data_IF_984145714091
#
_entry.id   IF_984145714091
#
_cell.length_a   1.000
_cell.length_b   1.000
_cell.length_c   1.000
_cell.angle_alpha   90.00
_cell.angle_beta   90.00
_cell.angle_gamma   90.00
#
_symmetry.space_group_name_H-M   'P 1'
#
loop_
_entity.id
_entity.type
_entity.pdbx_description
1 polymer ?
#
# COMPACT_ATOMS: atom_id res chain seq x y z
N UNK A 1 17.97 13.32 10.42
CA UNK A 1 18.44 13.62 9.42
C UNK A 1 17.21 14.09 8.19
N UNK A 2 17.66 14.95 7.35
CA UNK A 2 16.66 15.51 6.24
C UNK A 2 16.34 14.24 5.28
N UNK A 3 15.00 14.02 4.72
CA UNK A 3 14.38 12.85 3.75
C UNK A 3 14.87 13.64 2.16
N UNK A 4 15.35 12.65 2.07
CA UNK A 4 15.52 12.62 0.29
C UNK A 4 14.25 12.16 -0.27
N UNK A 5 13.40 13.28 -0.92
CA UNK A 5 12.16 13.10 -1.28
C UNK A 5 11.67 13.60 -2.89
N UNK A 6 11.46 12.19 -3.60
CA UNK A 6 10.50 12.44 -5.39
C UNK A 6 9.85 12.58 -5.07
N UNK A 7 8.58 13.44 -6.23
CA UNK A 7 7.62 13.44 -6.04
C UNK A 7 6.80 12.28 -7.03
N UNK A 8 5.73 11.95 -5.98
CA UNK A 8 5.14 10.42 -6.19
C UNK A 8 4.42 10.37 -7.85
N UNK A 9 4.18 11.53 -8.47
CA UNK A 9 3.86 11.59 -9.90
C UNK A 9 2.88 10.57 -10.35
N UNK A 10 1.77 10.67 -9.09
CA UNK A 10 0.26 9.15 -9.38
C UNK A 10 -0.44 10.20 -10.75
N UNK A 11 -1.12 9.58 -11.51
CA UNK A 11 -1.67 9.61 -12.72
C UNK A 11 -3.13 10.63 -11.52
N UNK A 12 -3.35 11.50 -12.76
CA UNK A 12 -4.58 12.81 -12.13
C UNK A 12 -4.80 13.37 -13.37
N UNK A 13 -6.01 13.68 -13.18
CA UNK A 13 -7.02 14.49 -14.44
C UNK A 13 -6.64 16.21 -14.02
N UNK A 14 -5.91 16.57 -12.74
CA UNK A 14 -5.79 17.80 -12.48
C UNK A 14 -7.26 18.88 -12.11
N UNK A 15 -8.21 18.15 -12.19
CA UNK A 15 -9.91 18.60 -11.57
C UNK A 15 -10.26 17.90 -10.75
N UNK A 16 -9.55 17.37 -9.54
CA UNK A 16 -9.85 16.37 -8.65
C UNK A 16 -9.04 16.09 -8.15
N UNK A 17 -8.46 16.14 -6.57
CA UNK A 17 -7.48 15.68 -5.80
C UNK A 17 -7.06 13.98 -5.77
N UNK A 18 -6.21 13.87 -5.76
CA UNK A 18 -5.55 12.60 -5.84
C UNK A 18 -6.50 11.93 -5.18
N UNK A 19 -7.07 10.74 -5.67
CA UNK A 19 -8.34 9.78 -4.83
C UNK A 19 -7.53 8.42 -4.98
N UNK A 20 -7.07 7.50 -3.93
CA UNK A 20 -6.82 6.15 -4.35
C UNK A 20 -8.09 5.36 -3.60
N UNK A 21 -8.89 4.82 -4.24
CA UNK A 21 -10.22 4.10 -3.93
C UNK A 21 -10.36 2.59 -3.92
N UNK A 22 -11.22 2.11 -3.42
CA UNK A 22 -11.61 0.79 -3.31
C UNK A 22 -11.94 0.05 -1.83
N UNK A 23 -12.51 -1.28 -2.36
CA UNK A 23 -13.01 -1.96 -1.01
C UNK A 23 -11.79 -2.19 0.49
N UNK A 24 -12.28 -2.24 1.59
CA UNK A 24 -11.59 -2.65 2.38
C UNK A 24 -10.95 -3.73 2.33
N UNK A 25 -11.29 -4.72 1.89
CA UNK A 25 -10.33 -5.91 1.83
C UNK A 25 -10.85 -6.54 0.52
N UNK A 26 -9.59 -7.15 -0.01
CA UNK A 26 -10.32 -8.40 -1.24
C UNK A 26 -10.90 -9.40 -1.00
N UNK A 27 -11.77 -9.65 -0.53
CA UNK A 27 -12.98 -10.36 -0.33
C UNK A 27 -13.18 -11.87 -1.38
N UNK A 28 -13.63 -11.26 -2.65
CA UNK A 28 -13.72 -12.54 -3.81
C UNK A 28 -13.17 -11.54 -5.16
N UNK A 29 -12.75 -12.63 -5.90
CA UNK A 29 -12.27 -11.61 -7.91
C UNK A 29 -13.47 -10.84 -8.15
N UNK A 30 -14.82 -11.48 -8.48
CA UNK A 30 -15.87 -11.00 -8.37
C UNK A 30 -16.36 -8.98 -8.06
N UNK A 31 -16.01 -9.75 -6.63
CA UNK A 31 -16.18 -8.12 -5.90
C UNK A 31 -14.97 -7.33 -6.23
N UNK A 32 -13.55 -7.68 -5.93
CA UNK A 32 -12.39 -6.84 -6.34
C UNK A 32 -12.70 -6.18 -7.91
N UNK A 33 -13.58 -7.23 -8.69
CA UNK A 33 -13.31 -6.82 -10.08
C UNK A 33 -14.18 -5.59 -10.98
N UNK A 34 -15.68 -5.71 -9.97
CA UNK A 34 -17.06 -5.45 -9.91
C UNK A 34 -16.93 -3.59 -9.76
N UNK A 35 -15.89 -4.02 -8.42
CA UNK A 35 -15.78 -2.57 -8.14
C UNK A 35 -14.45 -1.38 -8.69
N UNK A 36 -13.48 -2.25 -8.90
CA UNK A 36 -12.47 -1.74 -9.61
C UNK A 36 -13.27 -0.86 -11.36
N UNK A 37 -14.04 -1.75 -11.90
CA UNK A 37 -14.55 -1.36 -13.20
C UNK A 37 -15.60 -0.43 -12.93
N UNK A 38 -16.57 -0.39 -11.61
CA UNK A 38 -17.10 1.06 -11.53
C UNK A 38 -16.35 2.16 -11.38
N UNK A 39 -15.10 1.84 -10.49
CA UNK A 39 -14.47 2.87 -10.57
C UNK A 39 -13.59 3.44 -11.34
N UNK A 40 -12.97 2.86 -11.75
CA UNK A 40 -12.12 3.34 -13.57
C UNK A 40 -13.73 3.86 -14.51
N UNK A 41 -14.79 3.41 -14.49
CA UNK A 41 -16.07 4.31 -14.67
C UNK A 41 -16.17 5.55 -14.58
N UNK A 42 -15.68 5.95 -13.29
CA UNK A 42 -15.49 7.36 -12.61
C UNK A 42 -14.87 8.16 -12.87
N UNK A 43 -13.61 7.55 -13.70
CA UNK A 43 -12.30 8.32 -13.79
C UNK A 43 -11.32 7.99 -12.05
N UNK A 44 -11.55 7.08 -11.85
CA UNK A 44 -10.49 6.71 -10.32
C UNK A 44 -9.16 6.24 -11.21
N UNK A 45 -7.93 6.41 -10.96
CA UNK A 45 -6.61 6.04 -11.66
C UNK A 45 -6.04 5.03 -10.60
N UNK A 46 -6.32 4.73 -9.47
CA UNK A 46 -5.58 3.99 -8.38
C UNK A 46 -6.73 2.81 -7.88
N UNK A 47 -6.55 1.90 -7.39
CA UNK A 47 -7.33 0.70 -7.08
C UNK A 47 -6.50 0.66 -5.74
N UNK A 48 -7.31 0.47 -4.24
CA UNK A 48 -6.77 0.04 -2.94
C UNK A 48 -7.84 -1.41 -2.72
N UNK A 49 -6.76 -2.47 -1.97
CA UNK A 49 -7.54 -3.51 -1.55
C UNK A 49 -6.49 -3.97 -0.38
N UNK A 50 -7.18 -4.60 0.92
CA UNK A 50 -6.13 -5.11 1.62
C UNK A 50 -6.61 -6.46 1.35
N UNK A 51 -5.17 -7.31 1.13
CA UNK A 51 -5.33 -8.74 0.78
C UNK A 51 -4.59 -9.08 2.10
N UNK A 52 -4.03 -8.84 2.90
CA UNK A 52 -2.99 -8.95 4.17
C UNK A 52 -4.29 -8.05 5.54
N UNK A 53 -4.82 -8.46 6.39
CA UNK A 53 -5.63 -7.92 7.51
C UNK A 53 -5.20 -8.25 8.72
N UNK A 54 -4.59 -7.40 9.25
CA UNK A 54 -4.04 -7.22 10.94
C UNK A 54 -5.24 -7.30 11.52
N UNK A 55 -6.13 -8.87 12.25
CA UNK A 55 -7.35 -8.03 12.57
C UNK A 55 -6.79 -7.79 14.33
N UNK A 56 -7.72 -7.10 15.14
CA UNK A 56 -7.47 -7.02 16.43
C UNK A 56 -7.51 -7.92 17.14
N UNK A 57 -9.05 -8.82 16.94
CA UNK A 57 -9.11 -10.09 17.81
C UNK A 57 -9.02 -11.39 16.49
N UNK A 58 -8.32 -12.38 17.05
CA UNK A 58 -8.43 -13.61 16.13
C UNK A 58 -10.32 -14.10 15.61
N UNK A 59 -9.66 -14.63 14.98
CA UNK A 59 -10.77 -15.70 13.92
C UNK A 59 -12.04 -14.58 13.13
N UNK A 60 -11.73 -13.33 13.12
CA UNK A 60 -12.39 -12.76 11.76
C UNK A 60 -11.35 -12.79 10.81
N UNK A 61 -11.53 -12.59 9.39
CA UNK A 61 -11.39 -12.50 8.02
C UNK A 61 -10.09 -11.84 7.75
N UNK A 62 -9.17 -12.69 8.00
CA UNK A 62 -7.45 -12.02 7.57
C UNK A 62 -6.92 -11.50 6.38
N UNK A 63 -7.72 -11.67 5.16
CA UNK A 63 -7.44 -11.36 4.30
C UNK A 63 -7.45 -12.78 3.47
N UNK A 64 -7.68 -13.00 2.17
CA UNK A 64 -7.18 -13.84 1.28
C UNK A 64 -5.61 -14.47 0.58
N UNK A 65 -4.79 -13.54 1.70
CA UNK A 65 -3.17 -13.05 1.11
C UNK A 65 -2.59 -12.88 -0.24
N UNK A 66 -1.68 -14.18 -0.55
CA UNK A 66 -1.19 -14.20 -1.57
C UNK A 66 -2.17 -14.34 -2.61
N UNK A 67 -3.56 -15.45 -2.59
CA UNK A 67 -4.53 -15.46 -3.60
C UNK A 67 -5.39 -14.72 -4.01
N UNK A 68 -5.31 -13.94 -2.96
CA UNK A 68 -5.96 -12.27 -3.78
C UNK A 68 -4.68 -11.33 -4.98
N UNK A 69 -3.54 -11.63 -4.69
CA UNK A 69 -2.53 -10.92 -5.82
C UNK A 69 -3.10 -11.07 -7.17
N UNK A 70 -3.26 -11.80 -7.41
CA UNK A 70 -3.99 -11.77 -8.81
C UNK A 70 -5.10 -10.89 -9.32
N UNK A 71 -5.42 -10.95 -8.35
CA UNK A 71 -7.42 -10.35 -8.95
C UNK A 71 -6.46 -8.49 -8.69
N UNK A 72 -5.37 -8.26 -7.66
CA UNK A 72 -5.31 -7.06 -7.91
C UNK A 72 -4.18 -6.62 -9.53
N UNK A 73 -3.87 -8.16 -9.83
CA UNK A 73 -2.88 -7.78 -11.25
C UNK A 73 -3.89 -7.52 -12.07
N UNK A 74 -4.79 -8.21 -12.26
CA UNK A 74 -6.06 -7.88 -13.24
C UNK A 74 -6.99 -6.91 -13.22
N UNK A 75 -7.43 -6.57 -11.94
CA UNK A 75 -7.43 -4.73 -12.25
C UNK A 75 -6.50 -4.21 -12.55
N UNK A 76 -5.77 -4.04 -12.66
CA UNK A 76 -4.38 -3.25 -13.26
C UNK A 76 -4.88 -3.51 -14.85
N UNK A 77 -4.74 -4.57 -15.32
CA UNK A 77 -4.79 -4.95 -16.38
C UNK A 77 -5.79 -4.68 -17.31
N UNK A 78 -6.99 -4.65 -16.72
CA UNK A 78 -8.64 -4.23 -16.92
C UNK A 78 -8.97 -2.71 -17.08
N UNK A 79 -8.36 -2.23 -16.27
CA UNK A 79 -8.52 -0.87 -16.06
C UNK A 79 -8.05 0.10 -16.21
N UNK A 80 -6.50 -0.18 -16.62
CA UNK A 80 -5.20 0.81 -16.19
C UNK A 80 -5.51 1.56 -14.98
N UNK A 81 -5.78 1.17 -13.71
CA UNK A 81 -5.46 1.84 -12.97
C UNK A 81 -4.26 1.03 -12.38
N UNK A 82 -3.27 2.26 -11.31
CA UNK A 82 -2.42 1.57 -10.41
C UNK A 82 -2.60 1.31 -8.96
N UNK A 83 -2.78 -0.44 -8.25
CA UNK A 83 -2.62 -1.19 -7.32
C UNK A 83 -2.01 -0.66 -6.23
N UNK A 84 -2.50 -0.75 -4.54
CA UNK A 84 -2.46 -0.34 -3.89
C UNK A 84 -2.56 -1.87 -2.75
N UNK A 85 -1.64 -2.35 -1.99
CA UNK A 85 -2.23 -3.17 -0.62
C UNK A 85 -1.36 -3.03 0.59
N UNK A 86 -1.90 -3.19 1.70
CA UNK A 86 -0.94 -3.06 2.65
C UNK A 86 0.34 -3.84 2.86
N UNK A 87 1.18 -3.62 3.56
CA UNK A 87 2.31 -4.43 3.71
C UNK A 87 2.75 -4.73 5.53
N UNK A 88 2.84 -5.20 5.90
CA UNK A 88 3.02 -5.19 7.47
C UNK A 88 4.57 -6.07 7.73
N UNK A 89 5.22 -6.60 6.67
CA UNK A 89 5.68 -7.69 7.41
C UNK A 89 7.04 -7.80 5.77
N UNK A 90 8.08 -8.31 5.64
CA UNK A 90 8.75 -8.63 4.61
C UNK A 90 8.33 -9.65 3.63
N UNK A 91 7.78 -10.75 4.09
CA UNK A 91 7.28 -11.71 2.95
C UNK A 91 5.66 -10.48 2.25
N UNK A 92 4.86 -10.07 3.10
CA UNK A 92 4.15 -8.91 2.05
C UNK A 92 4.68 -8.07 1.38
N UNK A 93 6.00 -7.82 1.88
CA UNK A 93 6.51 -6.50 0.63
C UNK A 93 6.85 -7.57 -0.89
N UNK A 94 7.93 -8.76 -0.24
CA UNK A 94 8.54 -9.80 -1.61
C UNK A 94 6.99 -10.40 -2.69
N UNK A 95 6.12 -10.84 -1.38
CA UNK A 95 4.98 -11.26 -2.28
C UNK A 95 4.14 -9.67 -3.60
N UNK A 96 4.04 -8.75 -2.56
CA UNK A 96 3.50 -7.85 -3.23
C UNK A 96 4.12 -6.95 -4.41
N UNK A 97 5.25 -6.74 -4.60
CA UNK A 97 6.36 -6.37 -5.73
C UNK A 97 5.97 -7.76 -6.94
N UNK A 98 6.57 -9.13 -6.06
CA UNK A 98 6.73 -10.65 -7.32
C UNK A 98 5.24 -10.96 -8.06
N UNK A 99 4.05 -9.40 -7.52
CA UNK A 99 2.56 -9.43 -8.30
C UNK A 99 2.56 -8.09 -8.79
N UNK A 100 3.75 -7.68 -9.12
CA UNK A 100 3.43 -6.10 -9.41
C UNK A 100 2.36 -4.85 -9.17
N UNK A 101 2.13 -5.31 -7.50
CA UNK A 101 1.82 -4.02 -6.58
C UNK A 101 2.62 -2.61 -7.44
N UNK A 102 1.58 -1.81 -7.25
CA UNK A 102 2.28 -0.44 -8.15
C UNK A 102 2.68 0.60 -6.48
N UNK A 103 1.95 0.41 -5.69
CA UNK A 103 1.88 1.43 -4.41
C UNK A 103 1.31 0.22 -3.42
N UNK A 104 2.55 0.34 -2.10
CA UNK A 104 2.50 -0.01 -0.92
C UNK A 104 2.01 0.94 0.29
N UNK A 105 1.39 0.40 1.10
CA UNK A 105 1.22 1.46 2.23
C UNK A 105 1.68 0.54 3.58
N UNK A 106 1.77 1.47 4.55
CA UNK A 106 2.03 0.78 5.87
C UNK A 106 1.20 1.44 7.05
N UNK A 107 0.63 0.58 7.75
CA UNK A 107 -1.03 0.77 8.57
C UNK A 107 -0.33 1.38 9.32
N UNK A 108 -1.35 1.79 10.62
CA UNK A 108 -1.01 2.99 11.45
C UNK A 108 -0.61 2.01 12.80
N UNK A 109 -0.59 0.98 12.95
CA UNK A 109 0.00 -0.56 13.56
C UNK A 109 1.07 -0.48 13.82
N UNK A 110 1.60 -0.99 12.63
CA UNK A 110 2.97 -1.20 11.73
C UNK A 110 3.85 0.33 11.55
N UNK A 111 3.78 1.25 11.35
CA UNK A 111 4.09 2.68 11.86
C UNK A 111 4.39 2.92 13.13
N UNK A 112 3.78 2.42 14.34
CA UNK A 112 4.12 2.28 15.47
C UNK A 112 5.02 1.56 15.90
N UNK A 113 5.80 0.72 15.22
CA UNK A 113 6.27 -0.19 15.81
C UNK A 113 7.61 -0.06 14.99
N UNK A 114 8.82 0.66 15.39
CA UNK A 114 10.21 0.57 14.78
C UNK A 114 11.29 -0.89 14.54
N UNK A 115 10.99 -1.91 15.15
CA UNK A 115 11.46 -3.07 14.58
C UNK A 115 10.46 -2.87 13.69
N UNK A 116 9.37 -3.50 13.28
CA UNK A 116 8.24 -3.44 12.16
C UNK A 116 8.85 -2.71 10.88
N UNK A 117 8.92 -1.65 11.53
CA UNK A 117 9.41 -0.63 10.49
C UNK A 117 11.06 -0.87 9.93
N UNK A 118 11.56 -1.07 10.62
CA UNK A 118 12.87 -1.59 10.23
C UNK A 118 12.78 -2.91 9.25
N UNK A 119 12.49 -4.16 9.95
CA UNK A 119 12.43 -5.38 8.91
C UNK A 119 11.76 -5.22 7.24
N UNK A 120 10.77 -3.92 7.78
CA UNK A 120 9.92 -3.65 6.23
C UNK A 120 11.19 -2.48 5.21
N UNK A 121 11.74 -1.85 5.78
CA UNK A 121 12.88 -1.00 5.48
C UNK A 121 14.06 -1.96 4.82
N UNK A 122 14.40 -2.89 5.42
CA UNK A 122 15.30 -3.87 4.95
C UNK A 122 14.45 -4.76 3.89
N UNK A 123 13.39 -4.84 4.01
CA UNK A 123 12.87 -5.45 2.37
C UNK A 123 12.77 -5.02 1.45
N UNK A 124 12.54 -3.13 1.47
CA UNK A 124 12.13 -2.27 0.18
C UNK A 124 13.85 -1.92 -0.11
N UNK A 125 15.10 -2.48 -0.08
CA UNK A 125 16.47 -2.17 -0.05
C UNK A 125 16.39 -2.24 -1.95
N UNK A 126 17.01 -1.49 -2.43
CA UNK A 126 17.08 -1.81 -3.56
C UNK A 126 15.61 -1.32 -4.70
N UNK A 127 14.36 -1.51 -3.81
CA UNK A 127 13.43 -1.14 -5.04
C UNK A 127 12.65 -0.03 -5.16
N UNK A 128 12.30 0.57 -6.13
CA UNK A 128 11.74 1.57 -6.79
C UNK A 128 10.04 1.39 -6.51
N UNK A 129 9.71 1.56 -5.56
CA UNK A 129 7.59 1.86 -5.23
C UNK A 129 7.58 2.46 -4.52
N UNK A 130 6.46 3.70 -4.63
CA UNK A 130 5.98 4.38 -3.89
C UNK A 130 5.08 3.75 -2.66
N UNK A 131 5.73 4.50 -1.34
CA UNK A 131 5.18 3.72 0.04
C UNK A 131 4.85 5.15 0.54
N UNK A 132 3.73 4.71 0.68
CA UNK A 132 2.73 5.50 2.15
C UNK A 132 2.60 5.28 3.36
N UNK A 133 3.09 5.79 4.27
CA UNK A 133 3.17 5.43 5.35
C UNK A 133 2.02 6.48 6.36
N UNK A 134 1.13 5.65 6.97
CA UNK A 134 -0.06 5.70 7.85
C UNK A 134 0.89 6.16 9.18
N UNK A 135 -0.05 7.85 9.34
CA UNK A 135 -0.02 8.45 10.80
C UNK A 135 -0.30 6.98 12.13
N UNK A 136 0.52 7.05 12.60
CA UNK A 136 0.71 6.29 13.92
C UNK A 136 -0.67 6.05 14.73
N UNK A 137 -0.96 4.89 15.39
CA UNK A 137 -2.40 4.93 16.03
C UNK A 137 -2.59 5.78 17.37
N UNK A 138 -0.89 5.94 17.89
CA UNK A 138 -0.95 6.83 19.20
C UNK A 138 -0.48 8.45 18.16
N UNK A 139 -0.90 9.18 18.48
CA UNK A 139 -0.66 10.31 17.47
C UNK A 139 0.70 10.97 17.83
N UNK A 140 2.12 10.55 18.00
CA UNK A 140 3.54 10.37 18.18
C UNK A 140 4.05 10.76 16.99
N UNK A 141 4.80 12.12 16.39
CA UNK A 141 5.15 12.54 15.04
C UNK A 141 6.51 11.95 15.39
N UNK A 142 7.43 12.19 16.26
CA UNK A 142 8.93 11.48 16.26
C UNK A 142 8.80 10.04 15.60
N UNK A 143 7.98 9.05 16.11
CA UNK A 143 7.62 7.68 15.50
C UNK A 143 7.30 7.76 14.38
N UNK A 144 6.48 8.61 13.42
CA UNK A 144 6.23 8.82 12.31
C UNK A 144 7.12 9.14 11.44
N UNK A 145 8.06 10.24 12.25
CA UNK A 145 8.96 10.98 11.14
C UNK A 145 10.33 9.77 11.20
N UNK A 146 10.06 9.03 12.30
CA UNK A 146 11.59 8.07 12.49
C UNK A 146 10.84 6.76 11.20
N UNK A 147 9.81 6.35 11.45
CA UNK A 147 8.84 5.30 10.35
C UNK A 147 9.67 5.64 8.83
N UNK A 148 9.23 7.08 8.67
CA UNK A 148 10.02 7.86 7.33
C UNK A 148 11.05 7.46 6.81
N UNK A 149 11.70 8.01 7.85
CA UNK A 149 13.23 8.13 7.54
C UNK A 149 13.95 6.70 7.59
N UNK A 150 13.64 5.72 8.30
CA UNK A 150 13.67 4.33 8.39
C UNK A 150 13.89 3.48 6.66
N UNK A 151 12.51 4.19 6.21
CA UNK A 151 12.10 3.81 4.79
C UNK A 151 12.93 4.49 3.74
N UNK A 152 13.24 5.65 4.06
CA UNK A 152 13.95 6.74 3.03
C UNK A 152 15.87 5.62 3.22
N UNK A 153 16.08 6.10 4.48
CA UNK A 153 17.25 4.66 4.19
C UNK A 153 17.64 4.00 3.90
N UNK A 154 16.60 3.32 3.34
CA UNK A 154 16.20 1.66 2.80
C UNK A 154 16.71 2.42 0.80
N UNK A 155 16.53 3.04 0.56
CA UNK A 155 16.66 3.77 -0.37
C UNK A 155 15.16 4.51 -1.44
N UNK A 156 14.16 4.12 -0.57
CA UNK A 156 13.04 4.81 -0.91
C UNK A 156 12.50 6.43 -0.96
N UNK A 157 12.62 6.97 -2.20
CA UNK A 157 12.79 8.25 -1.90
C UNK A 157 10.97 8.78 -2.92
N UNK A 158 10.25 7.95 -2.61
CA UNK A 158 8.50 8.07 -3.19
C UNK A 158 7.83 8.39 -2.17
N UNK A 159 7.80 8.63 -1.17
CA UNK A 159 7.43 8.83 0.27
C UNK A 159 5.98 9.79 -0.05
N UNK A 160 4.77 8.60 1.13
CA UNK A 160 3.68 10.09 1.65
C UNK A 160 2.83 9.45 2.43
#
# INVERSE_FOLDING_TARGET
MELELEPLNFPSDQERPCVIAGPCSAETEEQVMTTAKQLAAKGCHMFRAGVWKPRTKPGGFEGNGETALPWMKQVKEETGMLTATEVATPEHVELALKYGIDILWVGARTSANPFAMQALADSLQGVDVPVLVKNPVNPDLELWIGALQRINQAGIKKLG
#
